data_IF_470954123473
#
_entry.id   IF_470954123473
#
_cell.length_a   1.000
_cell.length_b   1.000
_cell.length_c   1.000
_cell.angle_alpha   90.00
_cell.angle_beta   90.00
_cell.angle_gamma   90.00
#
_symmetry.space_group_name_H-M   'P 1'
#
loop_
_entity.id
_entity.type
_entity.pdbx_description
1 polymer ?
#
# COMPACT_ATOMS: atom_id res chain seq x y z
N UNK A 1 -1.22 18.40 10.89
CA UNK A 1 -0.11 18.37 11.89
C UNK A 1 -0.05 16.77 12.56
N UNK A 2 0.93 15.72 12.81
CA UNK A 2 0.65 14.75 12.80
C UNK A 2 0.07 14.35 14.29
N UNK A 3 -1.06 14.00 14.85
CA UNK A 3 -1.85 13.19 15.81
C UNK A 3 -1.89 11.87 15.07
N UNK A 4 -2.55 10.58 16.22
CA UNK A 4 -2.59 9.48 16.05
C UNK A 4 -3.24 9.30 14.82
N UNK A 5 -3.76 9.53 13.99
CA UNK A 5 -5.35 9.68 12.92
C UNK A 5 -4.81 9.69 11.55
N UNK A 6 -3.21 9.72 11.57
CA UNK A 6 -3.14 9.78 10.08
C UNK A 6 -1.91 8.54 9.51
N UNK A 7 -1.55 7.40 10.46
CA UNK A 7 -1.04 5.79 9.91
C UNK A 7 -2.46 5.78 9.01
N UNK A 8 -2.19 5.29 7.39
CA UNK A 8 -3.16 5.05 6.73
C UNK A 8 -3.10 3.92 6.35
N UNK A 9 -1.51 3.20 6.58
CA UNK A 9 -1.21 1.59 6.00
C UNK A 9 -0.63 1.39 7.03
N UNK A 10 -0.75 0.36 7.84
CA UNK A 10 0.37 -0.64 8.85
C UNK A 10 0.54 -2.25 8.43
N UNK A 11 1.51 -2.75 7.61
CA UNK A 11 1.36 -3.86 7.61
C UNK A 11 2.37 -4.37 9.11
N UNK A 12 1.66 -5.81 9.57
CA UNK A 12 1.95 -6.25 10.72
C UNK A 12 2.30 -7.95 10.48
N UNK A 13 3.62 -8.26 11.31
CA UNK A 13 3.87 -9.79 11.46
C UNK A 13 3.22 -10.48 12.44
N UNK A 14 2.56 -11.74 11.66
CA UNK A 14 2.32 -12.39 12.58
C UNK A 14 2.94 -13.60 13.24
N UNK A 15 3.01 -13.67 14.73
CA UNK A 15 3.76 -15.00 14.67
C UNK A 15 3.09 -16.39 14.45
N UNK A 16 3.77 -17.60 14.67
CA UNK A 16 2.71 -18.20 14.50
C UNK A 16 1.30 -18.69 15.40
N UNK A 17 1.33 -18.28 16.45
CA UNK A 17 0.20 -18.13 17.49
C UNK A 17 -0.84 -17.69 16.90
N UNK A 18 -0.96 -16.77 15.27
CA UNK A 18 -1.41 -15.65 15.17
C UNK A 18 -1.56 -14.23 15.67
N UNK A 19 -0.88 -14.15 16.80
CA UNK A 19 -0.63 -12.96 17.46
C UNK A 19 0.62 -11.94 16.52
N UNK A 20 0.27 -10.61 16.81
CA UNK A 20 0.92 -9.63 16.37
C UNK A 20 2.68 -9.94 16.75
N UNK A 21 3.36 -10.16 16.10
CA UNK A 21 4.96 -10.22 16.44
C UNK A 21 5.57 -8.90 16.59
N UNK A 22 5.90 -7.93 15.54
CA UNK A 22 5.97 -6.92 14.82
C UNK A 22 5.18 -5.68 13.92
N UNK A 23 5.18 -4.79 14.27
CA UNK A 23 4.79 -3.84 12.95
C UNK A 23 6.46 -3.95 12.15
N UNK A 24 5.66 -4.18 10.54
CA UNK A 24 6.96 -4.47 9.68
C UNK A 24 7.41 -3.02 9.33
N UNK A 25 6.18 -2.38 8.85
CA UNK A 25 6.28 -0.77 8.11
C UNK A 25 4.69 0.14 8.34
N UNK A 26 5.13 1.04 8.30
CA UNK A 26 3.67 2.23 8.12
C UNK A 26 4.05 2.84 6.89
N UNK A 27 2.84 3.21 6.64
CA UNK A 27 2.54 4.14 5.26
C UNK A 27 1.71 5.10 5.07
N UNK A 28 2.22 6.57 5.53
CA UNK A 28 1.94 7.98 5.93
C UNK A 28 0.39 7.91 4.62
N UNK A 29 -0.52 8.79 4.38
CA UNK A 29 -1.67 9.01 3.36
C UNK A 29 -1.13 10.55 2.81
N UNK A 30 -0.04 11.06 3.49
CA UNK A 30 0.40 12.57 2.64
C UNK A 30 1.47 12.34 2.19
N UNK A 31 2.07 12.85 0.71
CA UNK A 31 3.33 13.56 0.34
C UNK A 31 3.66 14.22 1.10
N UNK A 32 4.93 14.10 1.92
CA UNK A 32 5.71 14.83 2.55
C UNK A 32 4.82 16.12 3.98
N UNK A 33 3.89 14.94 4.42
CA UNK A 33 3.16 15.90 5.44
C UNK A 33 2.39 16.87 5.08
N UNK A 34 1.70 16.82 3.32
CA UNK A 34 1.42 18.55 3.26
C UNK A 34 0.49 18.36 2.22
N UNK A 35 -0.35 16.92 1.33
CA UNK A 35 -0.45 16.62 0.39
C UNK A 35 -1.29 15.64 0.51
N UNK A 36 -2.98 14.90 0.87
CA UNK A 36 -3.43 14.02 1.06
C UNK A 36 -3.59 12.92 -0.12
N UNK A 37 -2.93 11.63 0.22
CA UNK A 37 -2.92 11.13 -0.83
C UNK A 37 -4.01 10.00 -0.67
N UNK A 38 -4.94 10.05 0.16
CA UNK A 38 -5.37 8.96 0.40
C UNK A 38 -5.36 7.33 0.08
N UNK A 39 -5.23 6.69 1.00
CA UNK A 39 -5.09 4.82 1.16
C UNK A 39 -6.08 4.31 1.07
N UNK A 40 -5.93 2.99 0.20
CA UNK A 40 -6.91 1.38 0.39
C UNK A 40 -6.04 0.69 -0.07
N UNK A 41 -6.57 -0.45 0.99
CA UNK A 41 -5.59 -1.94 0.59
C UNK A 41 -6.45 -2.61 -0.30
N UNK A 42 -5.83 -3.13 -1.57
CA UNK A 42 -6.67 -4.23 -2.75
C UNK A 42 -5.77 -5.54 -2.38
N UNK A 43 -4.64 -5.86 -1.78
CA UNK A 43 -4.31 -6.87 -1.50
C UNK A 43 -2.78 -7.23 -1.36
N UNK A 44 -2.52 -8.23 -0.39
CA UNK A 44 -0.77 -8.82 -0.76
C UNK A 44 -0.67 -9.59 -2.07
N UNK A 45 0.44 -9.37 -2.69
CA UNK A 45 0.99 -10.44 -3.81
C UNK A 45 0.51 -12.09 -3.33
N UNK A 46 0.12 -12.71 -4.26
CA UNK A 46 -0.27 -13.96 -3.45
C UNK A 46 0.75 -15.15 -3.45
N UNK A 47 1.93 -14.51 -4.15
CA UNK A 47 3.22 -15.58 -4.23
C UNK A 47 4.11 -15.53 -2.32
N UNK A 48 3.91 -16.96 -1.94
CA UNK A 48 4.48 -16.99 -0.56
C UNK A 48 5.77 -16.03 -0.31
N UNK A 49 6.63 -15.27 0.26
CA UNK A 49 7.48 -15.08 0.33
C UNK A 49 7.39 -12.90 -0.55
N UNK A 50 6.64 -12.98 -1.22
CA UNK A 50 6.58 -11.72 -1.63
C UNK A 50 5.37 -10.72 -0.79
N UNK A 51 6.42 -10.03 -0.21
CA UNK A 51 5.58 -8.88 0.87
C UNK A 51 5.02 -7.84 0.18
N UNK A 52 4.91 -7.50 -1.23
CA UNK A 52 5.04 -6.25 -1.87
C UNK A 52 2.86 -6.74 -1.72
N UNK A 53 2.35 -5.01 -1.22
CA UNK A 53 1.06 -4.80 -1.20
C UNK A 53 0.44 -4.02 -2.46
N UNK A 54 -0.43 -4.38 -3.28
CA UNK A 54 -1.42 -3.10 -3.92
C UNK A 54 -2.13 -2.42 -3.45
N UNK A 55 -1.92 -1.27 -3.47
CA UNK A 55 -2.75 -0.32 -2.75
C UNK A 55 -2.92 0.91 -3.52
N UNK A 56 -3.96 1.77 -3.41
CA UNK A 56 -4.90 2.34 -4.51
C UNK A 56 -4.81 3.43 -3.46
N UNK A 57 -3.91 4.73 -4.27
CA UNK A 57 -4.07 5.80 -3.61
C UNK A 57 -4.32 7.23 -4.82
N UNK A 58 -5.00 8.08 -4.31
CA UNK A 58 -5.49 9.63 -5.00
C UNK A 58 -4.30 10.33 -5.23
N UNK A 59 -4.03 10.26 -6.61
CA UNK A 59 -3.01 11.34 -7.25
C UNK A 59 -3.78 11.92 -8.32
N UNK A 60 -3.11 13.04 -8.66
CA UNK A 60 -3.37 13.87 -9.91
C UNK A 60 -5.45 13.57 -10.07
N UNK A 61 -5.86 13.63 -8.43
CA UNK A 61 -7.72 14.11 -8.37
C UNK A 61 -8.16 13.09 -9.15
N UNK A 62 -7.48 11.34 -8.82
CA UNK A 62 -8.54 10.02 -9.33
C UNK A 62 -7.45 9.41 -8.39
N UNK A 63 -7.89 7.81 -8.45
CA UNK A 63 -7.57 7.06 -7.48
C UNK A 63 -6.77 6.08 -9.03
N UNK A 64 -5.87 5.75 -7.89
CA UNK A 64 -4.77 5.20 -9.23
C UNK A 64 -3.19 3.82 -8.24
N UNK A 65 -3.43 2.52 -8.92
CA UNK A 65 -2.77 1.88 -8.24
C UNK A 65 -1.24 1.90 -8.24
N UNK A 66 -0.71 1.78 -6.60
CA UNK A 66 0.70 1.61 -6.27
C UNK A 66 1.03 0.44 -5.99
N UNK A 67 2.35 0.04 -6.30
CA UNK A 67 3.17 -1.47 -5.13
C UNK A 67 3.57 -0.44 -3.83
N UNK A 68 3.31 -1.11 -3.11
CA UNK A 68 4.29 -0.90 -1.93
C UNK A 68 4.87 -2.14 -1.21
N UNK A 69 6.40 -1.80 -1.10
CA UNK A 69 7.09 -3.26 -0.26
C UNK A 69 7.28 -2.55 1.16
N UNK A 70 6.71 -2.82 1.63
CA UNK A 70 6.98 -2.71 3.46
C UNK A 70 7.97 -2.97 3.93
N UNK A 71 8.89 -4.27 3.38
CA UNK A 71 10.21 -4.87 3.92
C UNK A 71 11.29 -3.99 3.29
N UNK A 72 11.24 -3.45 1.81
CA UNK A 72 12.12 -2.47 0.90
C UNK A 72 11.99 -1.33 1.76
N UNK A 73 10.99 -0.73 1.90
CA UNK A 73 10.36 0.95 2.09
C UNK A 73 10.57 1.24 0.96
N UNK A 74 10.07 0.74 -0.16
CA UNK A 74 9.72 1.34 -1.68
C UNK A 74 8.43 1.12 -1.97
N UNK A 75 8.29 2.59 -2.93
CA UNK A 75 6.46 2.43 -3.36
C UNK A 75 7.07 2.63 -4.78
N UNK A 76 6.27 1.69 -5.94
CA UNK A 76 6.37 1.85 -7.53
C UNK A 76 4.75 2.10 -7.82
N UNK A 77 4.88 3.80 -8.49
CA UNK A 77 3.42 3.94 -9.33
C UNK A 77 3.35 3.06 -10.71
N UNK A 78 2.28 2.52 -10.42
CA UNK A 78 2.09 1.71 -12.01
C UNK A 78 1.88 3.05 -13.27
N UNK A 79 2.44 3.24 -14.24
CA UNK A 79 2.11 3.66 -15.47
C UNK A 79 0.99 3.31 -16.03
N UNK A 80 0.08 3.93 -15.61
CA UNK A 80 -1.64 3.60 -16.28
C UNK A 80 -1.99 4.24 -17.49
N UNK A 81 -2.43 4.86 -18.84
CA UNK A 81 -2.61 5.52 -19.32
C UNK A 81 -4.23 5.13 -19.87
N UNK A 82 -5.11 5.36 -18.91
CA UNK A 82 -6.26 5.17 -18.21
C UNK A 82 -6.99 6.14 -17.86
N UNK A 83 -8.39 6.70 -18.22
CA UNK A 83 -8.73 7.80 -17.94
C UNK A 83 -9.30 7.25 -16.68
N UNK A 84 -9.53 8.00 -15.59
CA UNK A 84 -10.80 8.04 -14.41
C UNK A 84 -10.01 7.16 -13.39
N UNK A 85 -10.99 6.69 -12.54
CA UNK A 85 -10.26 5.94 -11.43
C UNK A 85 -10.00 4.71 -12.04
N UNK A 86 -8.78 3.95 -10.98
CA UNK A 86 -8.02 2.87 -11.74
C UNK A 86 -7.99 1.53 -10.54
N UNK A 87 -8.47 0.61 -10.45
CA UNK A 87 -8.51 0.12 -9.77
C UNK A 87 -7.52 -1.56 -10.27
N UNK A 88 -7.07 -2.04 -9.88
CA UNK A 88 -5.84 -3.56 -10.30
C UNK A 88 -5.80 -4.71 -9.29
N UNK A 89 -6.03 -6.04 -9.41
CA UNK A 89 -5.90 -6.82 -8.86
C UNK A 89 -4.58 -7.74 -9.02
N UNK A 90 -4.09 -9.06 -8.28
CA UNK A 90 -3.21 -9.71 -8.83
C UNK A 90 -3.24 -10.80 -9.79
N UNK A 91 -2.33 -10.93 -10.79
CA UNK A 91 -2.10 -12.42 -11.21
C UNK A 91 -1.85 -12.91 -10.28
N UNK A 92 -2.23 -14.36 -10.48
CA UNK A 92 -1.59 -15.92 -9.67
C UNK A 92 0.30 -15.64 -9.80
N UNK A 93 0.81 -15.25 -10.52
CA UNK A 93 2.13 -14.96 -10.35
C UNK A 93 2.37 -13.63 -9.79
N UNK A 94 2.21 -13.30 -9.72
CA UNK A 94 2.20 -11.88 -8.86
C UNK A 94 2.92 -10.76 -9.69
N UNK A 95 2.29 -10.77 -11.17
CA UNK A 95 2.54 -9.75 -12.28
C UNK A 95 1.41 -8.90 -11.99
#
# INVERSE_FOLDING_TARGET
HGDAMHSALRVLELAESGEIARTVAELDDTEGGTKELGLSVMGFAPLAGDARLLVGTQREGRWLPLIWDPVAGTQTPLAIDLPGDVSADWYEDAS
#
